data_IF_869729435821
#
_entry.id   IF_869729435821
#
_cell.length_a   1.000
_cell.length_b   1.000
_cell.length_c   1.000
_cell.angle_alpha   90.00
_cell.angle_beta   90.00
_cell.angle_gamma   90.00
#
_symmetry.space_group_name_H-M   'P 1'
#
loop_
_entity.id
_entity.type
_entity.pdbx_description
1 polymer ?
#
# COMPACT_ATOMS: atom_id res chain seq x y z
N UNK A 1 -14.61 -5.39 -5.39
CA UNK A 1 -14.77 -4.45 -4.02
C UNK A 1 -13.93 -5.08 -3.41
N UNK A 2 -12.96 -4.40 -3.07
CA UNK A 2 -11.75 -5.35 -2.14
C UNK A 2 -12.81 -5.60 -0.37
N UNK A 3 -12.53 -6.12 0.43
CA UNK A 3 -13.10 -7.35 1.31
C UNK A 3 -12.14 -7.10 2.35
N UNK A 4 -11.43 -6.54 3.12
CA UNK A 4 -10.60 -6.59 4.22
C UNK A 4 -11.06 -7.70 5.22
N UNK A 5 -10.10 -9.31 5.49
CA UNK A 5 -10.64 -9.62 6.34
C UNK A 5 -10.57 -9.00 8.16
N UNK A 6 -11.41 -9.36 8.56
CA UNK A 6 -12.15 -8.65 9.90
C UNK A 6 -10.59 -8.37 11.00
N UNK A 7 -9.53 -9.54 10.35
CA UNK A 7 -8.43 -9.19 11.40
C UNK A 7 -7.58 -8.34 11.10
N UNK A 8 -7.87 -7.52 10.07
CA UNK A 8 -6.72 -6.51 9.26
C UNK A 8 -6.69 -5.25 10.96
N UNK A 9 -5.75 -5.59 11.53
CA UNK A 9 -5.16 -4.56 12.55
C UNK A 9 -5.13 -3.46 12.43
N UNK A 10 -4.05 -3.54 11.29
CA UNK A 10 -3.33 -1.67 10.92
C UNK A 10 -3.20 -1.66 9.34
N UNK A 11 -3.50 0.08 9.14
CA UNK A 11 -3.80 0.24 8.06
C UNK A 11 -2.69 1.56 7.59
N UNK A 12 -1.61 1.22 6.42
CA UNK A 12 -0.52 2.19 6.40
C UNK A 12 -1.06 3.05 4.97
N UNK A 13 -1.07 4.25 5.07
CA UNK A 13 -1.21 5.67 4.16
C UNK A 13 0.36 6.03 3.71
N UNK A 14 0.81 5.55 2.75
CA UNK A 14 2.01 6.36 2.00
C UNK A 14 1.97 7.64 1.31
N UNK A 15 2.75 8.64 2.09
CA UNK A 15 2.30 9.86 2.27
C UNK A 15 2.50 10.46 0.52
N UNK A 16 4.00 10.01 0.59
CA UNK A 16 4.44 10.14 -1.01
C UNK A 16 3.47 9.58 -2.21
N UNK A 17 3.28 10.65 -3.48
CA UNK A 17 2.20 10.17 -4.54
C UNK A 17 3.40 8.86 -5.24
N UNK A 18 2.61 8.36 -6.02
CA UNK A 18 3.37 7.11 -6.58
C UNK A 18 2.65 6.77 -7.89
N UNK A 19 3.71 6.54 -8.87
CA UNK A 19 2.98 6.28 -10.17
C UNK A 19 2.43 5.29 -10.13
N UNK A 20 1.28 4.98 -10.57
CA UNK A 20 0.84 3.80 -10.50
C UNK A 20 0.91 2.61 -11.48
N UNK A 21 1.67 3.05 -12.45
CA UNK A 21 1.80 1.70 -13.88
C UNK A 21 3.30 1.45 -12.82
N UNK A 22 4.08 1.17 -12.09
CA UNK A 22 5.03 0.24 -11.47
C UNK A 22 4.04 -0.68 -10.97
N UNK A 23 4.77 -1.77 -11.32
CA UNK A 23 4.30 -3.15 -10.40
C UNK A 23 4.19 -3.34 -8.95
N UNK A 24 3.02 -4.46 -8.61
CA UNK A 24 3.24 -4.48 -7.64
C UNK A 24 4.64 -4.93 -6.84
N UNK A 25 5.49 -5.43 -7.51
CA UNK A 25 6.71 -5.63 -6.74
C UNK A 25 7.59 -4.16 -6.59
N UNK A 26 7.34 -3.18 -7.54
CA UNK A 26 7.40 -1.94 -7.08
C UNK A 26 7.01 -1.29 -5.90
N UNK A 27 5.66 -1.77 -5.69
CA UNK A 27 5.11 -0.92 -4.28
C UNK A 27 5.25 -1.68 -3.45
N UNK A 28 5.42 -2.93 -3.32
CA UNK A 28 6.48 -4.06 -2.08
C UNK A 28 7.62 -3.39 -1.66
N UNK A 29 8.60 -3.29 -2.49
CA UNK A 29 10.15 -2.50 -2.71
C UNK A 29 9.90 -1.15 -1.88
N UNK A 30 8.61 -0.44 -1.96
CA UNK A 30 8.23 0.84 -1.50
C UNK A 30 8.29 0.77 0.06
N UNK A 31 7.23 -0.27 0.07
CA UNK A 31 6.65 -0.85 1.61
C UNK A 31 7.93 -0.87 2.19
N UNK A 32 9.16 -1.93 1.79
CA UNK A 32 9.98 -2.44 2.46
C UNK A 32 11.31 -1.52 3.43
N UNK A 33 11.31 -0.64 2.14
CA UNK A 33 12.42 -0.25 1.84
C UNK A 33 11.77 1.49 2.85
N UNK A 34 10.62 1.95 2.68
CA UNK A 34 10.33 3.24 3.18
C UNK A 34 9.49 2.79 4.89
N UNK A 35 8.34 1.91 4.94
CA UNK A 35 8.12 1.97 6.32
C UNK A 35 8.08 0.91 6.78
N UNK A 36 9.26 -0.21 6.68
CA UNK A 36 9.95 -0.71 7.20
C UNK A 36 9.00 -1.65 8.16
N UNK A 37 7.77 -2.35 7.94
CA UNK A 37 6.81 -3.29 8.16
C UNK A 37 6.66 -4.15 7.43
N UNK A 38 7.09 -5.58 7.79
CA UNK A 38 6.62 -6.76 7.46
C UNK A 38 6.12 -6.96 6.10
N UNK A 39 5.83 -6.79 5.13
CA UNK A 39 4.69 -6.82 4.17
C UNK A 39 3.91 -8.19 3.93
N UNK A 40 3.91 -9.04 5.18
CA UNK A 40 2.89 -10.21 4.81
C UNK A 40 2.24 -10.37 5.90
N UNK A 41 2.29 -9.37 7.20
CA UNK A 41 1.20 -9.09 8.32
C UNK A 41 -0.22 -8.83 7.54
N UNK A 42 -0.57 -9.05 8.65
CA UNK A 42 -1.92 -8.72 8.41
C UNK A 42 -2.81 -7.31 7.90
N UNK A 43 -2.44 -6.11 7.11
CA UNK A 43 -1.85 -4.87 7.30
C UNK A 43 -1.75 -4.25 5.51
N UNK A 44 -3.15 -3.40 5.75
CA UNK A 44 -2.92 -2.92 4.84
C UNK A 44 -2.21 -1.47 3.70
N UNK A 45 -1.52 -1.93 2.86
CA UNK A 45 -0.73 -0.63 2.27
C UNK A 45 -1.82 0.28 1.20
N UNK A 46 -2.01 1.52 1.72
CA UNK A 46 -2.75 2.54 0.52
C UNK A 46 -1.61 3.34 0.18
N UNK A 47 -1.87 3.22 -1.56
CA UNK A 47 -0.96 4.18 -2.09
C UNK A 47 -2.06 5.32 -2.52
N UNK A 48 -1.32 6.30 -2.85
CA UNK A 48 -2.12 7.89 -3.67
C UNK A 48 -1.77 8.10 -5.12
N UNK A 49 -2.02 8.00 -6.17
CA UNK A 49 -1.65 8.51 -7.24
C UNK A 49 -1.31 10.24 -7.32
N UNK A 50 0.02 11.07 -8.22
CA UNK A 50 0.47 12.15 -8.25
C UNK A 50 -0.67 13.07 -8.04
N UNK A 51 -1.84 13.08 -8.18
CA UNK A 51 -2.97 14.00 -8.21
C UNK A 51 -3.88 13.68 -7.21
N UNK A 52 -3.49 12.51 -6.16
CA UNK A 52 -4.68 12.65 -5.52
C UNK A 52 -6.04 11.54 -5.21
N UNK A 53 -6.14 11.68 -7.03
CA UNK A 53 -7.67 11.15 -7.52
C UNK A 53 -8.13 9.67 -7.63
N UNK A 54 -7.08 8.89 -7.31
CA UNK A 54 -6.99 7.14 -7.47
C UNK A 54 -6.12 6.59 -6.11
N UNK A 55 -6.57 5.90 -5.93
CA UNK A 55 -6.27 4.96 -4.64
C UNK A 55 -5.52 3.95 -5.06
N UNK A 56 -4.58 3.13 -4.49
CA UNK A 56 -4.19 1.44 -4.83
C UNK A 56 -4.22 0.78 -3.23
N UNK A 57 -4.89 -0.38 -3.44
CA UNK A 57 -4.76 -1.32 -1.72
C UNK A 57 -4.07 -2.09 -2.47
N UNK A 58 -3.07 -2.27 -1.39
CA UNK A 58 -2.00 -3.68 -1.33
C UNK A 58 -2.33 -4.48 -0.17
N UNK A 59 -2.35 -6.07 -0.40
CA UNK A 59 -2.43 -6.63 0.96
C UNK A 59 -1.64 -7.86 0.78
#
# INVERSE_FOLDING_TARGET
MIRPDAKVEKVYLYPKPVDFRKSIDGLAALVELDINVAVFDLVLFIFLNSHRKRMNIVY
#
